data_IF_553230671763
#
_entry.id   IF_553230671763
#
_cell.length_a   1.000
_cell.length_b   1.000
_cell.length_c   1.000
_cell.angle_alpha   90.00
_cell.angle_beta   90.00
_cell.angle_gamma   90.00
#
_symmetry.space_group_name_H-M   'P 1'
#
loop_
_entity.id
_entity.type
_entity.pdbx_description
1 polymer ?
#
# COMPACT_ATOMS: atom_id res chain seq x y z
N UNK A 1 -10.67 -5.96 19.59
CA UNK A 1 -10.60 -4.44 19.92
C UNK A 1 -11.27 -3.65 18.74
N UNK A 2 -11.26 -2.44 18.76
CA UNK A 2 -12.15 -1.57 18.24
C UNK A 2 -11.46 -1.34 16.96
N UNK A 3 -12.07 -1.54 15.43
CA UNK A 3 -11.02 -1.00 14.16
C UNK A 3 -10.95 0.31 13.68
N UNK A 4 -10.04 0.50 14.07
CA UNK A 4 -9.41 1.88 12.95
C UNK A 4 -8.97 2.15 11.84
N UNK A 5 -8.98 3.06 11.04
CA UNK A 5 -8.69 3.33 9.63
C UNK A 5 -6.83 4.27 10.02
N UNK A 6 -6.00 3.74 9.67
CA UNK A 6 -4.76 5.02 9.40
C UNK A 6 -4.01 4.65 7.72
N UNK A 7 -4.35 5.47 7.24
CA UNK A 7 -4.11 6.49 5.81
C UNK A 7 -3.04 6.99 5.40
N UNK A 8 -2.16 6.40 4.73
CA UNK A 8 -1.51 7.60 4.24
C UNK A 8 -1.23 7.60 2.59
N UNK A 9 -1.92 8.41 2.09
CA UNK A 9 -2.02 7.84 0.56
C UNK A 9 -1.12 7.92 -0.13
N UNK A 10 -0.35 7.21 -1.49
CA UNK A 10 0.83 6.96 -1.82
C UNK A 10 0.77 8.16 -3.11
N UNK A 11 2.32 8.66 -3.30
CA UNK A 11 2.54 9.41 -4.38
C UNK A 11 2.02 10.97 -4.01
N UNK A 12 1.91 11.17 -3.24
CA UNK A 12 1.41 12.99 -2.74
C UNK A 12 2.85 13.39 -1.75
N UNK A 13 3.88 12.69 -1.55
CA UNK A 13 4.73 13.33 -0.53
C UNK A 13 4.95 13.51 0.88
N UNK A 14 4.38 12.37 1.34
CA UNK A 14 4.00 12.81 2.38
C UNK A 14 4.96 12.95 3.39
N UNK A 15 5.13 13.77 4.40
CA UNK A 15 6.21 13.40 5.36
C UNK A 15 6.60 12.88 6.01
N UNK A 16 5.64 11.80 6.28
CA UNK A 16 5.83 10.72 7.26
C UNK A 16 4.71 9.66 6.24
N UNK A 17 5.29 8.50 5.74
CA UNK A 17 4.36 7.31 5.19
C UNK A 17 4.60 7.87 3.27
N UNK A 18 5.95 8.97 3.33
CA UNK A 18 5.80 8.99 1.92
C UNK A 18 7.45 8.54 1.31
N UNK A 19 8.19 7.69 2.25
CA UNK A 19 9.27 6.70 1.79
C UNK A 19 8.63 5.89 2.56
N UNK A 20 9.21 4.11 1.93
CA UNK A 20 9.07 3.14 2.41
C UNK A 20 9.06 2.94 3.89
N UNK A 21 8.20 2.82 4.51
CA UNK A 21 8.30 1.95 5.46
C UNK A 21 7.91 3.09 6.91
N UNK A 22 8.22 4.48 7.02
CA UNK A 22 8.61 5.47 7.86
C UNK A 22 7.67 5.71 8.69
N UNK A 23 6.57 5.56 7.87
CA UNK A 23 5.00 5.63 8.65
C UNK A 23 4.67 4.57 10.02
N UNK A 24 5.58 3.25 9.47
CA UNK A 24 5.34 1.69 10.19
C UNK A 24 5.38 1.98 11.63
N UNK A 25 5.85 2.84 12.08
CA UNK A 25 6.40 2.64 13.55
C UNK A 25 4.80 3.37 14.17
N UNK A 26 4.81 4.21 14.12
CA UNK A 26 3.25 5.15 14.42
C UNK A 26 2.27 4.15 14.07
N UNK A 27 1.68 3.07 13.00
CA UNK A 27 0.50 2.28 12.25
C UNK A 27 0.91 1.14 13.38
N UNK A 28 2.05 0.95 14.10
CA UNK A 28 2.23 -0.35 14.91
C UNK A 28 1.90 0.03 15.97
N UNK A 29 2.33 1.65 17.10
CA UNK A 29 2.09 1.83 18.62
C UNK A 29 0.26 1.59 18.28
N UNK A 30 -0.34 2.13 17.11
CA UNK A 30 -2.08 2.39 17.32
C UNK A 30 -2.02 0.75 17.04
N UNK A 31 -1.82 -0.15 16.38
CA UNK A 31 -2.08 -1.60 16.35
C UNK A 31 -1.76 -2.91 17.56
N UNK A 32 -0.85 -2.04 19.15
CA UNK A 32 -1.48 -2.63 19.90
C UNK A 32 -2.41 -2.54 20.97
N UNK A 33 -3.38 -1.48 19.95
CA UNK A 33 -4.39 -1.18 21.04
C UNK A 33 -5.35 -1.23 20.29
N UNK A 34 -5.52 -1.63 18.90
CA UNK A 34 -6.71 -1.05 17.72
C UNK A 34 -6.41 -2.46 16.64
N UNK A 35 -7.22 -2.86 15.64
CA UNK A 35 -7.56 -3.54 14.76
C UNK A 35 -7.32 -2.68 13.24
N UNK A 36 -6.64 -2.12 12.97
CA UNK A 36 -5.99 -1.18 11.67
C UNK A 36 -5.92 -1.74 10.34
N UNK A 37 -7.20 -0.81 9.90
CA UNK A 37 -6.84 -0.84 7.93
C UNK A 37 -6.21 0.20 7.97
N UNK A 38 -5.09 -0.34 6.79
CA UNK A 38 -3.44 0.26 6.80
C UNK A 38 -3.16 0.03 5.23
N UNK A 39 -3.12 0.93 4.82
CA UNK A 39 -2.88 1.05 3.02
C UNK A 39 -0.91 0.89 2.64
N UNK A 40 -0.81 0.01 1.24
CA UNK A 40 0.48 -0.80 1.41
C UNK A 40 1.51 1.15 2.14
N UNK A 41 1.22 1.56 1.44
CA UNK A 41 2.26 2.88 2.03
C UNK A 41 2.51 3.04 3.26
N UNK A 42 1.66 2.43 3.72
CA UNK A 42 1.92 2.40 5.76
C UNK A 42 3.24 1.62 6.40
N UNK A 43 2.83 0.33 5.53
CA UNK A 43 3.70 -0.70 6.11
C UNK A 43 5.15 -1.55 4.95
N UNK A 44 4.75 -0.84 3.91
CA UNK A 44 6.05 -1.38 2.63
C UNK A 44 6.77 -0.65 2.88
N UNK A 45 8.00 -1.32 3.57
CA UNK A 45 9.56 -1.40 3.60
C UNK A 45 10.45 -1.70 2.87
N UNK A 46 10.20 -2.44 1.49
CA UNK A 46 11.26 -2.96 0.63
C UNK A 46 11.10 -4.84 1.08
N UNK A 47 12.54 -4.68 1.88
CA UNK A 47 12.30 -6.16 2.49
C UNK A 47 12.31 -6.29 3.40
N UNK A 48 11.72 -5.31 4.70
CA UNK A 48 10.82 -4.84 5.57
C UNK A 48 9.66 -5.23 5.80
N UNK A 49 9.17 -4.87 6.94
CA UNK A 49 7.50 -4.74 6.72
C UNK A 49 6.94 -4.55 7.96
N UNK A 50 6.30 -3.46 8.60
CA UNK A 50 5.44 -2.91 9.57
C UNK A 50 4.13 -3.58 9.65
N UNK A 51 4.24 -4.23 8.82
CA UNK A 51 2.42 -5.02 8.63
C UNK A 51 2.64 -5.92 10.27
N UNK A 52 1.23 -6.42 11.02
CA UNK A 52 1.06 -6.81 11.96
C UNK A 52 -0.01 -7.84 12.28
N UNK A 53 -0.03 -8.60 13.31
CA UNK A 53 -1.51 -8.94 12.96
C UNK A 53 -2.76 -8.66 13.51
N UNK A 54 -2.86 -7.27 13.75
CA UNK A 54 -3.76 -6.06 14.25
C UNK A 54 -4.49 -5.34 12.94
N UNK A 55 -2.99 -5.66 12.19
CA UNK A 55 -3.68 -4.75 10.57
C UNK A 55 -4.05 -5.14 9.43
N UNK A 56 -5.28 -5.06 9.31
CA UNK A 56 -5.69 -5.35 7.57
C UNK A 56 -5.28 -4.13 6.69
N UNK A 57 -4.25 -5.58 5.84
CA UNK A 57 -3.86 -5.13 5.12
C UNK A 57 -4.48 -4.78 3.52
N UNK A 58 -4.79 -3.13 3.43
CA UNK A 58 -5.89 -2.97 2.05
C UNK A 58 -5.45 -1.71 1.10
N UNK A 59 -5.31 -2.03 0.22
CA UNK A 59 -5.08 -1.28 -1.43
C UNK A 59 -6.25 -0.19 -1.37
N UNK A 60 -5.78 0.78 -1.80
CA UNK A 60 -6.82 2.40 -2.26
C UNK A 60 -8.03 1.89 -2.63
N UNK A 61 -8.39 1.22 -3.79
CA UNK A 61 -9.70 0.79 -4.14
C UNK A 61 -10.55 0.26 -3.14
N UNK A 62 -10.05 -0.85 -2.68
CA UNK A 62 -10.86 -1.35 -1.58
C UNK A 62 -10.56 -0.56 -0.49
N UNK A 63 -10.06 0.22 0.14
CA UNK A 63 -10.38 1.61 1.29
C UNK A 63 -11.09 2.60 0.79
N UNK A 64 -11.55 2.83 -0.62
CA UNK A 64 -12.76 3.66 -0.79
C UNK A 64 -13.58 2.83 -1.04
N UNK A 65 -13.85 1.30 -1.24
CA UNK A 65 -15.50 0.50 -1.40
C UNK A 65 -15.61 0.09 0.03
N UNK A 66 -14.83 -0.04 1.02
CA UNK A 66 -15.16 -0.31 2.20
C UNK A 66 -15.83 1.05 3.07
N UNK A 67 -15.39 2.15 2.82
CA UNK A 67 -15.73 3.40 3.03
C UNK A 67 -17.10 3.69 2.62
N UNK A 68 -17.32 4.01 1.47
CA UNK A 68 -18.54 3.97 0.66
C UNK A 68 -20.24 2.78 1.25
N UNK A 69 -19.65 1.75 2.08
CA UNK A 69 -20.46 1.22 2.16
C UNK A 69 -20.58 -0.04 1.39
N UNK A 70 -19.78 -0.69 0.28
CA UNK A 70 -19.80 -1.13 -0.39
C UNK A 70 -19.09 -2.62 -0.55
N UNK A 71 -18.24 -2.42 0.48
CA UNK A 71 -17.61 -3.59 0.59
C UNK A 71 -17.22 -3.94 2.35
N UNK A 72 -16.90 -5.32 2.60
CA UNK A 72 -16.30 -5.28 3.81
C UNK A 72 -15.53 -6.27 3.86
N UNK A 73 -14.76 -6.28 4.76
CA UNK A 73 -13.12 -7.46 4.90
C UNK A 73 -13.62 -8.50 5.73
N UNK A 74 -13.00 -9.29 5.44
CA UNK A 74 -12.93 -10.82 6.32
C UNK A 74 -11.61 -10.85 6.77
N UNK A 75 -11.31 -10.63 7.93
CA UNK A 75 -9.82 -11.42 8.41
C UNK A 75 -9.89 -12.73 8.16
N UNK A 76 -8.08 -13.45 7.91
CA UNK A 76 -8.11 -14.28 7.40
C UNK A 76 -8.06 -14.90 8.84
N UNK A 77 -8.33 -16.43 9.31
CA UNK A 77 -7.97 -17.04 10.33
C UNK A 77 -6.58 -18.31 9.70
N UNK A 78 -6.49 -18.19 8.35
CA UNK A 78 -4.97 -19.11 7.89
C UNK A 78 -4.74 -18.44 7.04
N UNK A 79 -3.45 -18.67 6.53
CA UNK A 79 -2.33 -17.91 5.85
C UNK A 79 -3.35 -17.81 4.45
N UNK A 80 -3.65 -16.44 3.46
CA UNK A 80 -3.67 -16.66 2.48
C UNK A 80 -2.75 -17.20 1.11
N UNK A 81 -3.41 -17.61 0.11
CA UNK A 81 -2.62 -18.64 -1.32
C UNK A 81 -2.12 -17.37 -1.89
N UNK A 82 -0.77 -16.86 -2.01
CA UNK A 82 -0.78 -16.06 -2.73
C UNK A 82 -0.35 -16.53 -4.29
N UNK A 83 -0.75 -15.92 -5.22
CA UNK A 83 0.05 -15.99 -6.28
C UNK A 83 0.70 -14.51 -7.03
N UNK A 84 1.79 -15.21 -7.68
CA UNK A 84 2.60 -13.99 -8.26
C UNK A 84 2.87 -13.88 -9.13
N UNK A 85 2.07 -12.55 -10.06
CA UNK A 85 2.35 -12.07 -11.58
C UNK A 85 3.44 -11.06 -11.67
N UNK A 86 4.34 -11.77 -12.73
CA UNK A 86 5.60 -11.64 -12.91
C UNK A 86 5.67 -10.93 -14.81
N UNK A 87 6.06 -9.65 -14.62
CA UNK A 87 6.38 -9.11 -16.11
C UNK A 87 7.13 -9.79 -16.97
N UNK A 88 6.87 -9.96 -18.20
CA UNK A 88 7.24 -10.59 -19.10
C UNK A 88 8.66 -9.93 -19.54
N UNK A 89 8.51 -8.48 -19.32
CA UNK A 89 9.46 -7.54 -19.80
C UNK A 89 10.76 -7.64 -19.01
N UNK A 90 10.78 -8.00 -17.26
CA UNK A 90 11.76 -8.46 -16.51
C UNK A 90 13.52 -9.10 -17.12
N UNK A 91 14.23 -8.60 -17.26
CA UNK A 91 15.38 -9.67 -17.65
C UNK A 91 15.42 -11.06 -16.71
N UNK A 92 15.45 -11.91 -17.13
CA UNK A 92 15.48 -13.78 -16.55
C UNK A 92 16.69 -13.68 -15.44
N UNK A 93 17.33 -12.87 -15.50
CA UNK A 93 18.37 -12.70 -14.24
C UNK A 93 17.17 -11.87 -12.83
N UNK A 94 16.89 -10.76 -13.14
CA UNK A 94 16.07 -10.04 -12.27
C UNK A 94 14.88 -11.26 -11.76
N UNK A 95 14.51 -11.86 -12.77
CA UNK A 95 13.21 -12.60 -12.44
C UNK A 95 13.77 -13.77 -11.44
N UNK A 96 14.94 -14.27 -12.00
CA UNK A 96 15.67 -15.46 -10.84
C UNK A 96 15.99 -14.72 -9.27
N UNK A 97 16.01 -13.40 -9.41
CA UNK A 97 16.31 -13.05 -7.92
C UNK A 97 14.72 -12.65 -7.28
N UNK A 98 13.80 -12.28 -7.89
CA UNK A 98 12.45 -12.05 -7.67
C UNK A 98 12.04 -13.11 -6.88
N UNK A 99 12.34 -14.72 -7.95
CA UNK A 99 12.18 -15.74 -7.41
C UNK A 99 12.81 -16.11 -6.86
N UNK A 100 13.76 -16.17 -6.35
CA UNK A 100 14.86 -16.45 -4.90
C UNK A 100 14.31 -15.68 -3.25
N UNK A 101 13.19 -14.60 -3.77
CA UNK A 101 12.70 -13.65 -2.74
C UNK A 101 11.43 -14.53 -2.07
N UNK A 102 10.67 -14.84 -3.56
CA UNK A 102 9.78 -16.06 -3.20
C UNK A 102 10.17 -17.28 -1.96
N UNK A 103 10.47 -17.88 -2.42
CA UNK A 103 11.89 -18.71 -1.99
C UNK A 103 11.81 -18.36 -0.33
N UNK A 104 12.73 -17.49 -0.56
CA UNK A 104 12.95 -16.91 1.18
C UNK A 104 12.18 -16.39 1.92
N UNK A 105 10.80 -16.11 1.58
CA UNK A 105 9.87 -15.43 2.21
C UNK A 105 9.04 -17.00 2.59
N UNK A 106 8.50 -18.18 1.62
CA UNK A 106 8.12 -19.07 1.41
C UNK A 106 8.69 -20.24 2.88
N UNK A 107 10.05 -19.58 2.93
CA UNK A 107 11.17 -20.32 3.96
C UNK A 107 10.82 -19.97 5.01
N UNK A 108 11.23 -18.94 5.42
CA UNK A 108 11.19 -18.19 6.46
C UNK A 108 10.08 -17.66 7.39
N UNK A 109 9.12 -17.36 6.59
CA UNK A 109 7.72 -17.06 6.92
C UNK A 109 6.94 -18.02 7.29
N UNK A 110 6.78 -18.90 5.77
CA UNK A 110 5.77 -20.03 6.07
C UNK A 110 4.91 -19.41 5.29
N UNK A 111 5.13 -18.27 4.34
CA UNK A 111 3.51 -17.92 3.19
C UNK A 111 3.15 -18.91 2.37
N UNK A 112 2.02 -19.24 1.94
CA UNK A 112 1.79 -19.93 1.20
C UNK A 112 1.24 -19.37 -0.21
N UNK A 113 2.82 -19.34 -0.61
CA UNK A 113 2.57 -18.87 -2.42
C UNK A 113 2.64 -20.10 -3.60
N UNK A 114 1.62 -19.96 -3.93
CA UNK A 114 0.76 -21.23 -4.63
C UNK A 114 1.70 -21.47 -6.23
N UNK A 115 2.37 -20.16 -6.39
CA UNK A 115 3.22 -20.17 -7.75
C UNK A 115 3.32 -18.67 -8.37
N UNK A 116 3.59 -18.96 -9.59
CA UNK A 116 3.87 -17.57 -10.31
C UNK A 116 3.43 -17.59 -11.64
N UNK A 117 3.00 -16.72 -12.10
CA UNK A 117 2.81 -16.74 -13.73
C UNK A 117 3.19 -15.40 -14.68
N UNK A 118 4.01 -15.71 -15.63
CA UNK A 118 4.17 -14.74 -16.68
C UNK A 118 3.21 -13.83 -17.39
N UNK A 119 3.33 -12.76 -17.51
CA UNK A 119 2.30 -11.88 -18.36
C UNK A 119 3.05 -12.16 -19.98
N UNK A 120 1.65 -12.31 -20.95
CA UNK A 120 1.76 -12.77 -22.22
C UNK A 120 2.38 -11.40 -23.01
N UNK A 121 2.43 -10.47 -22.74
CA UNK A 121 3.01 -9.55 -23.27
C UNK A 121 3.87 -8.47 -22.11
N UNK A 122 4.47 -7.15 -22.75
CA UNK A 122 5.39 -6.33 -21.45
C UNK A 122 4.19 -5.85 -20.63
N UNK A 123 4.13 -5.46 -19.92
CA UNK A 123 3.07 -4.70 -19.15
C UNK A 123 3.35 -3.38 -19.39
N UNK A 124 4.34 -2.50 -19.78
CA UNK A 124 4.92 -1.17 -20.25
C UNK A 124 4.47 0.06 -19.14
N UNK A 125 5.22 -0.27 -18.13
CA UNK A 125 4.70 1.33 -17.56
C UNK A 125 5.41 2.14 -17.20
N UNK A 126 5.10 3.60 -17.33
CA UNK A 126 5.55 4.86 -17.32
C UNK A 126 5.13 5.76 -16.48
N UNK A 127 6.34 6.14 -15.61
CA UNK A 127 6.02 7.18 -14.87
C UNK A 127 6.49 8.51 -14.73
N UNK A 128 5.63 9.78 -14.15
CA UNK A 128 6.11 10.95 -13.63
C UNK A 128 5.96 11.38 -13.05
N UNK A 129 6.71 13.15 -13.18
CA UNK A 129 6.30 13.91 -11.66
C UNK A 129 5.69 14.78 -11.83
N UNK A 130 4.39 14.98 -11.55
CA UNK A 130 4.05 16.57 -12.47
C UNK A 130 4.20 17.43 -11.95
N UNK A 131 3.96 18.90 -12.88
CA UNK A 131 4.31 20.01 -12.58
C UNK A 131 3.84 20.49 -10.52
N UNK A 132 2.83 19.60 -10.46
CA UNK A 132 2.54 20.06 -9.09
C UNK A 132 3.06 19.08 -7.98
N UNK A 133 4.08 18.63 -8.37
CA UNK A 133 4.85 17.45 -7.92
C UNK A 133 3.95 16.29 -6.89
N UNK A 134 3.27 15.58 -8.03
CA UNK A 134 2.64 14.37 -7.42
C UNK A 134 3.30 13.09 -8.70
N UNK A 135 3.05 12.05 -8.38
CA UNK A 135 3.60 11.14 -8.79
C UNK A 135 2.38 10.29 -9.12
N UNK A 136 2.66 10.15 -11.08
CA UNK A 136 1.36 9.65 -11.67
C UNK A 136 2.48 9.00 -12.60
N UNK A 137 1.70 8.04 -13.66
CA UNK A 137 2.17 7.47 -14.50
C UNK A 137 0.69 6.54 -16.08
N UNK A 138 1.02 6.32 -16.65
CA UNK A 138 0.39 5.60 -17.42
C UNK A 138 0.94 3.76 -17.46
N UNK A 139 0.05 2.81 -17.42
CA UNK A 139 0.07 1.43 -18.30
C UNK A 139 -0.19 1.02 -19.37
N UNK A 140 0.20 1.06 -20.54
CA UNK A 140 0.19 0.07 -21.49
C UNK A 140 -0.61 -0.88 -21.94
N UNK A 141 -0.40 -1.89 -21.14
CA UNK A 141 -1.10 -2.98 -21.49
C UNK A 141 -1.74 -4.05 -20.04
N UNK A 142 -2.41 -3.02 -19.28
CA UNK A 142 -2.87 -3.82 -18.07
C UNK A 142 -3.72 -4.25 -18.09
N UNK A 143 -4.15 -5.25 -19.04
CA UNK A 143 -5.10 -6.11 -19.48
C UNK A 143 -4.36 -7.70 -19.32
N UNK A 144 -2.66 -7.83 -19.88
CA UNK A 144 -2.00 -8.60 -19.69
C UNK A 144 -1.86 -9.11 -18.02
N UNK A 145 -1.88 -7.80 -16.90
CA UNK A 145 -1.91 -8.26 -16.11
C UNK A 145 -3.21 -9.14 -15.50
N UNK A 146 -3.66 -8.64 -16.27
CA UNK A 146 -5.52 -8.73 -15.88
C UNK A 146 -5.62 -10.70 -15.82
N UNK A 147 -4.96 -10.95 -17.04
CA UNK A 147 -5.60 -12.68 -17.80
C UNK A 147 -4.33 -13.07 -16.78
N UNK A 148 -3.37 -13.08 -16.43
CA UNK A 148 -2.26 -13.70 -15.38
C UNK A 148 -3.06 -14.03 -14.12
N UNK A 149 -3.92 -12.38 -13.58
CA UNK A 149 -4.48 -12.60 -12.70
C UNK A 149 -5.47 -13.54 -12.72
N UNK A 150 -5.89 -14.41 -13.11
CA UNK A 150 -7.46 -14.83 -14.06
C UNK A 150 -7.27 -16.67 -13.66
N UNK A 151 -5.66 -16.06 -14.24
CA UNK A 151 -4.92 -17.70 -14.12
C UNK A 151 -4.77 -18.46 -13.42
N UNK A 152 -4.03 -16.95 -11.50
CA UNK A 152 -3.49 -17.23 -10.75
C UNK A 152 -4.80 -18.00 -9.84
N UNK A 153 -5.66 -17.19 -10.16
CA UNK A 153 -7.09 -16.92 -9.45
C UNK A 153 -7.86 -18.67 -9.47
N UNK A 154 -8.07 -18.94 -11.03
CA UNK A 154 -8.08 -20.48 -11.37
C UNK A 154 -7.33 -21.25 -10.93
N UNK A 155 -6.44 -21.40 -10.29
CA UNK A 155 -5.17 -22.40 -10.05
C UNK A 155 -5.81 -21.94 -8.34
N UNK A 156 -6.49 -21.38 -7.48
CA UNK A 156 -6.44 -21.14 -6.09
C UNK A 156 -6.11 -19.74 -5.61
N UNK A 157 -5.23 -19.07 -5.98
CA UNK A 157 -5.09 -17.45 -5.34
C UNK A 157 -6.27 -17.29 -4.80
N UNK A 158 -5.77 -16.57 -3.58
CA UNK A 158 -6.70 -16.21 -2.46
C UNK A 158 -6.62 -14.61 -2.99
N UNK A 159 -4.90 -14.00 -3.29
CA UNK A 159 -5.01 -12.57 -2.94
C UNK A 159 -3.51 -12.31 -3.94
N UNK A 160 -3.35 -11.43 -4.58
CA UNK A 160 -2.39 -11.50 -6.09
C UNK A 160 -1.06 -10.58 -5.26
N UNK A 161 0.30 -10.69 -5.73
CA UNK A 161 1.05 -10.07 -5.96
C UNK A 161 1.34 -9.64 -6.84
N UNK A 162 1.86 -8.46 -7.55
CA UNK A 162 2.03 -8.16 -8.60
C UNK A 162 3.71 -7.37 -8.83
N UNK A 163 4.49 -8.09 -10.19
CA UNK A 163 5.97 -7.49 -9.96
C UNK A 163 5.96 -6.91 -11.75
N UNK A 164 5.64 -5.70 -11.97
CA UNK A 164 6.15 -5.29 -13.08
C UNK A 164 7.20 -4.40 -13.10
N UNK A 165 8.15 -4.13 -14.44
CA UNK A 165 9.26 -3.45 -14.64
C UNK A 165 9.04 -2.04 -14.96
N UNK A 166 10.32 -1.39 -14.21
CA UNK A 166 9.98 0.15 -14.37
C UNK A 166 11.47 0.37 -14.43
N UNK A 167 11.65 1.49 -15.47
CA UNK A 167 13.05 1.93 -16.05
C UNK A 167 13.90 2.39 -14.89
N UNK A 168 14.85 2.08 -14.74
CA UNK A 168 15.94 2.71 -13.66
C UNK A 168 15.63 4.16 -14.28
N UNK A 169 15.52 5.52 -13.07
CA UNK A 169 15.68 6.76 -12.89
C UNK A 169 16.35 7.41 -11.78
N UNK A 170 17.38 8.10 -12.23
CA UNK A 170 18.23 9.00 -11.24
C UNK A 170 17.29 9.79 -10.25
N UNK A 171 16.86 9.50 -9.53
CA UNK A 171 15.89 11.00 -8.53
C UNK A 171 16.84 11.35 -7.51
N UNK A 172 17.60 12.00 -7.86
CA UNK A 172 18.65 12.75 -7.11
C UNK A 172 18.40 13.04 -5.47
N UNK A 173 17.00 13.35 -5.76
CA UNK A 173 16.32 14.59 -4.60
C UNK A 173 15.73 13.24 -3.69
N UNK A 174 15.27 12.25 -3.90
CA UNK A 174 14.50 11.30 -3.53
C UNK A 174 15.11 10.37 -2.37
N UNK A 175 16.43 10.24 -2.63
CA UNK A 175 17.86 9.63 -1.97
C UNK A 175 17.87 10.42 -0.42
N UNK A 176 18.00 11.75 -0.79
CA UNK A 176 17.94 12.81 0.20
C UNK A 176 16.91 13.29 0.99
N UNK A 177 15.70 11.95 0.77
CA UNK A 177 15.16 12.52 1.95
C UNK A 177 13.64 13.48 1.16
N UNK A 178 14.14 13.72 -0.20
CA UNK A 178 13.09 15.22 -0.64
C UNK A 178 12.48 14.65 -1.58
N UNK A 179 11.15 15.09 -1.67
CA UNK A 179 10.54 14.88 -3.15
C UNK A 179 9.85 13.94 -2.73
N UNK A 180 9.16 13.57 -3.97
CA UNK A 180 7.82 12.27 -3.91
C UNK A 180 8.25 11.16 -4.28
N UNK A 181 7.76 10.19 -3.80
CA UNK A 181 8.03 8.46 -4.97
C UNK A 181 7.98 8.37 -5.39
N UNK A 182 8.45 8.65 -6.98
CA UNK A 182 8.41 8.84 -8.17
C UNK A 182 7.37 7.56 -8.91
N UNK A 183 7.64 6.21 -8.31
CA UNK A 183 6.78 4.88 -8.96
C UNK A 183 5.66 4.87 -8.21
N UNK A 184 5.86 5.07 -6.80
CA UNK A 184 4.63 4.59 -5.94
C UNK A 184 3.07 5.37 -6.73
N UNK A 185 2.86 6.62 -7.58
CA UNK A 185 1.75 6.60 -8.36
C UNK A 185 0.84 5.79 -9.13
N UNK A 186 2.05 5.21 -9.85
CA UNK A 186 1.82 3.97 -11.18
C UNK A 186 1.37 2.60 -10.43
N UNK A 187 2.21 2.51 -9.41
CA UNK A 187 2.14 1.51 -8.42
C UNK A 187 0.55 1.20 -8.03
N UNK A 188 0.20 2.31 -7.54
CA UNK A 188 -0.97 2.52 -7.00
C UNK A 188 -2.13 2.83 -7.78
N UNK A 189 -1.68 3.18 -9.31
CA UNK A 189 -2.55 2.63 -10.12
C UNK A 189 -2.92 1.67 -10.57
N UNK A 190 -1.90 0.92 -10.52
CA UNK A 190 -2.15 -0.87 -10.65
C UNK A 190 -2.78 -1.40 -9.79
N UNK A 191 -2.48 -1.63 -8.65
CA UNK A 191 -3.26 -1.93 -7.79
C UNK A 191 -4.74 -1.92 -7.96
N UNK A 192 -4.97 -0.26 -7.93
CA UNK A 192 -6.60 0.10 -7.50
C UNK A 192 -7.03 -0.53 -9.14
N UNK A 193 -6.61 -0.71 -10.14
CA UNK A 193 -7.26 -1.20 -11.23
C UNK A 193 -7.95 -2.71 -11.40
N UNK A 194 -6.77 -4.02 -10.41
CA UNK A 194 -6.31 -4.90 -10.72
C UNK A 194 -7.67 -5.16 -9.23
N UNK A 195 -7.56 -4.67 -8.25
CA UNK A 195 -8.75 -5.20 -6.89
C UNK A 195 -9.82 -4.66 -7.41
N UNK A 196 -10.19 -3.42 -8.66
CA UNK A 196 -11.39 -3.25 -8.68
C UNK A 196 -11.97 -4.26 -9.68
N UNK A 197 -11.03 -4.39 -10.63
CA UNK A 197 -11.45 -5.51 -11.94
C UNK A 197 -11.93 -6.92 -11.72
N UNK A 198 -10.53 -7.69 -10.64
CA UNK A 198 -10.43 -8.79 -10.38
C UNK A 198 -11.28 -9.34 -8.82
N UNK A 199 -11.93 -8.19 -7.70
CA UNK A 199 -12.22 -7.94 -6.77
C UNK A 199 -11.85 -8.96 -6.23
N UNK A 200 -9.99 -9.06 -5.41
CA UNK A 200 -9.14 -9.84 -4.79
C UNK A 200 -8.61 -8.88 -4.32
N UNK A 201 -7.77 -8.51 -3.18
CA UNK A 201 -6.71 -8.45 -2.38
C UNK A 201 -5.56 -8.16 -3.38
N UNK A 202 -4.70 -7.44 -3.71
CA UNK A 202 -3.71 -7.18 -4.55
C UNK A 202 -2.81 -6.33 -3.96
N UNK A 203 -1.15 -6.29 -4.12
CA UNK A 203 -0.39 -5.33 -4.05
C UNK A 203 0.80 -5.13 -5.00
N UNK A 204 1.64 -4.64 -5.12
CA UNK A 204 2.47 -4.34 -6.49
C UNK A 204 3.85 -4.01 -5.95
N UNK A 205 4.74 -4.36 -6.72
CA UNK A 205 5.82 -3.86 -6.60
C UNK A 205 6.81 -4.00 -7.60
N UNK A 206 7.74 -2.91 -7.51
CA UNK A 206 8.91 -2.52 -8.96
C UNK A 206 9.66 -3.96 -8.50
N UNK A 207 10.36 -3.78 -10.38
CA UNK A 207 11.07 -4.35 -10.49
C UNK A 207 12.10 -3.73 -11.50
N UNK A 208 13.38 -3.13 -11.18
CA UNK A 208 14.51 -2.72 -11.55
C UNK A 208 15.89 -3.28 -12.17
N UNK A 209 16.14 -2.93 -13.05
CA UNK A 209 17.26 -3.62 -13.71
C UNK A 209 18.62 -3.70 -13.07
N UNK A 210 19.06 -2.59 -12.72
CA UNK A 210 19.94 -2.32 -11.41
C UNK A 210 19.59 -2.31 -10.38
N UNK A 211 20.15 -3.99 -9.34
CA UNK A 211 19.75 -4.46 -8.18
C UNK A 211 20.81 -4.22 -7.17
N UNK A 212 21.67 -3.57 -7.57
CA UNK A 212 23.20 -3.42 -7.16
C UNK A 212 22.76 -2.32 -5.91
N UNK A 213 23.10 -2.91 -4.87
CA UNK A 213 22.78 -2.24 -3.43
C UNK A 213 24.15 -0.85 -3.35
N UNK A 214 23.45 0.40 -3.53
CA UNK A 214 24.54 1.25 -2.62
C UNK A 214 25.00 1.25 -1.74
N UNK A 215 26.35 2.07 -2.09
CA UNK A 215 27.15 2.13 -0.53
C UNK A 215 27.27 3.13 0.19
N UNK A 216 26.08 4.11 -0.92
CA UNK A 216 26.71 5.34 -0.15
C UNK A 216 25.35 5.59 1.03
N UNK A 217 25.23 6.79 2.17
CA UNK A 217 24.32 6.81 3.16
C UNK A 217 23.28 7.64 2.88
N UNK A 218 22.18 6.97 2.65
CA UNK A 218 21.09 7.99 2.41
C UNK A 218 20.60 8.26 3.57
N UNK A 219 19.14 9.11 3.41
CA UNK A 219 18.15 9.37 4.27
C UNK A 219 17.36 8.16 4.81
N UNK A 220 17.43 8.26 6.72
CA UNK A 220 17.17 7.20 7.19
C UNK A 220 15.49 6.84 6.61
N UNK A 221 14.67 7.46 6.39
CA UNK A 221 13.60 7.47 5.61
C UNK A 221 13.37 6.32 4.75
N UNK A 222 14.10 6.48 4.05
CA UNK A 222 14.36 5.80 2.04
C UNK A 222 15.20 4.55 2.45
N UNK A 223 16.16 4.50 3.49
CA UNK A 223 16.69 3.37 3.72
C UNK A 223 16.68 2.27 3.05
N UNK A 224 15.36 1.99 3.62
CA UNK A 224 14.55 0.43 3.60
C UNK A 224 14.87 0.13 2.28
N UNK A 225 14.45 1.16 0.72
CA UNK A 225 14.25 0.93 -0.41
C UNK A 225 15.99 0.50 -0.71
N UNK A 226 16.95 1.48 -0.51
CA UNK A 226 18.22 1.04 -1.11
C UNK A 226 19.00 0.06 -0.95
N UNK A 227 18.56 -1.07 0.56
CA UNK A 227 18.90 -2.22 0.65
C UNK A 227 18.06 -2.83 -0.19
N UNK A 228 17.40 -3.01 -0.62
CA UNK A 228 16.37 -3.79 -1.59
C UNK A 228 16.23 -4.62 -2.66
N UNK A 229 16.97 -5.60 -3.08
CA UNK A 229 16.93 -5.62 -4.78
C UNK A 229 15.47 -5.92 -5.17
N UNK A 230 14.70 -6.35 -4.77
CA UNK A 230 13.11 -6.56 -5.11
C UNK A 230 11.77 -5.66 -4.73
N UNK A 231 11.99 -5.05 -3.87
CA UNK A 231 10.60 -4.73 -3.06
C UNK A 231 9.53 -5.69 -2.57
N UNK A 232 10.43 -7.04 -3.26
CA UNK A 232 8.90 -7.92 -2.94
C UNK A 232 8.35 -8.66 -1.36
N UNK A 233 9.29 -8.47 -0.55
CA UNK A 233 9.13 -9.30 0.93
C UNK A 233 7.63 -8.87 1.39
N UNK A 234 8.13 -7.20 1.73
CA UNK A 234 6.84 -6.22 2.47
C UNK A 234 5.24 -6.89 1.62
N UNK A 235 4.93 -6.88 0.45
CA UNK A 235 3.86 -7.15 0.11
C UNK A 235 3.55 -8.48 0.00
N UNK A 236 4.50 -9.54 0.15
CA UNK A 236 4.21 -10.78 0.53
C UNK A 236 3.71 -11.10 1.96
N UNK A 237 4.37 -10.43 2.81
CA UNK A 237 3.99 -10.74 4.13
C UNK A 237 2.92 -9.56 4.70
N UNK A 238 2.15 -8.80 3.78
CA UNK A 238 1.15 -8.06 3.79
C UNK A 238 0.18 -9.00 3.20
N UNK A 239 0.33 -9.50 2.14
CA UNK A 239 -0.80 -10.42 1.35
C UNK A 239 -0.99 -11.59 2.10
N UNK A 240 -0.16 -12.20 2.73
CA UNK A 240 -0.29 -13.25 3.73
C UNK A 240 -1.52 -13.50 4.92
N UNK A 241 -1.51 -11.92 5.03
CA UNK A 241 -2.67 -11.56 5.72
C UNK A 241 -3.63 -10.82 6.03
N UNK A 242 -3.89 -10.24 4.67
CA UNK A 242 -4.30 -9.16 4.32
C UNK A 242 -6.19 -9.69 3.91
N UNK A 243 -7.14 -8.89 4.51
CA UNK A 243 -8.38 -9.33 4.98
C UNK A 243 -9.10 -9.80 2.84
N UNK A 244 -9.65 -10.69 2.96
CA UNK A 244 -10.52 -11.32 1.87
C UNK A 244 -11.33 -10.17 1.75
N UNK A 245 -11.79 -9.94 0.56
CA UNK A 245 -13.17 -8.75 0.13
C UNK A 245 -14.22 -9.37 -0.41
N UNK A 246 -15.39 -8.74 0.58
CA UNK A 246 -16.38 -9.36 0.45
C UNK A 246 -17.39 -8.35 0.03
N UNK A 247 -18.15 -8.46 -1.09
CA UNK A 247 -18.94 -7.47 -1.45
C UNK A 247 -20.63 -7.82 -1.10
N UNK A 248 -20.81 -9.02 -0.46
CA UNK A 248 -22.14 -9.67 -0.06
C UNK A 248 -22.28 -9.43 1.37
N UNK A 249 -21.37 -8.12 1.75
CA UNK A 249 -21.98 -7.42 3.24
C UNK A 249 -21.39 -8.28 4.28
N UNK A 250 -20.53 -9.55 4.09
CA UNK A 250 -20.62 -10.36 5.54
C UNK A 250 -19.04 -9.73 5.77
N UNK A 251 -18.62 -9.64 7.05
CA UNK A 251 -17.61 -9.12 7.34
C UNK A 251 -17.42 -8.05 8.33
N UNK A 252 -16.28 -7.59 8.87
CA UNK A 252 -16.07 -5.88 9.27
C UNK A 252 -16.52 -5.28 8.02
N UNK A 253 -17.68 -3.99 8.39
CA UNK A 253 -18.08 -3.19 7.37
C UNK A 253 -17.74 -1.35 7.78
N UNK A 254 -17.80 -0.88 7.43
CA UNK A 254 -17.40 0.27 7.66
C UNK A 254 -18.37 1.59 9.24
N UNK A 255 -19.40 0.45 9.42
CA UNK A 255 -20.20 0.88 11.25
C UNK A 255 -19.44 0.58 11.79
N UNK A 256 -18.28 -0.61 11.45
CA UNK A 256 -17.08 -1.15 12.78
C UNK A 256 -16.35 -0.35 12.92
N UNK A 257 -15.95 0.57 11.98
CA UNK A 257 -14.97 1.63 12.19
C UNK A 257 -15.18 2.83 13.13
N UNK A 258 -13.70 3.21 14.10
CA UNK A 258 -14.21 3.87 14.83
C UNK A 258 -13.81 5.51 14.34
N UNK A 259 -12.84 5.66 13.66
CA UNK A 259 -11.58 6.55 13.66
C UNK A 259 -10.63 6.62 12.04
N UNK A 260 -10.69 7.30 11.16
CA UNK A 260 -9.62 7.89 10.68
C UNK A 260 -8.91 8.53 10.68
N UNK A 261 -7.46 7.91 10.72
CA UNK A 261 -6.04 9.05 10.28
C UNK A 261 -5.78 9.75 9.07
N UNK A 262 -5.43 10.45 8.90
CA UNK A 262 -4.76 11.36 7.41
C UNK A 262 -4.10 12.15 7.55
N UNK A 263 -3.21 12.24 6.67
CA UNK A 263 -1.94 13.47 6.85
C UNK A 263 -3.06 14.85 6.43
N UNK A 264 -2.82 15.83 7.10
CA UNK A 264 -3.54 17.52 7.63
C UNK A 264 -3.87 17.87 6.40
N UNK A 265 -3.05 17.84 5.00
CA UNK A 265 -3.31 18.66 3.83
C UNK A 265 -3.76 17.49 2.97
N UNK A 266 -4.53 16.28 3.66
CA UNK A 266 -5.14 15.36 2.08
C UNK A 266 -6.13 14.56 2.39
N UNK A 267 -7.37 15.85 2.67
CA UNK A 267 -8.31 15.64 3.24
C UNK A 267 -9.82 15.26 2.16
N UNK A 268 -8.96 16.02 1.22
CA UNK A 268 -10.49 15.51 0.01
C UNK A 268 -10.44 13.91 -0.95
N UNK A 269 -10.64 13.14 -0.03
CA UNK A 269 -10.62 11.89 -0.98
C UNK A 269 -12.36 11.13 -0.07
N UNK A 270 -12.35 9.96 -0.62
CA UNK A 270 -13.87 9.34 -0.40
C UNK A 270 -13.77 8.60 1.10
N UNK A 271 -12.06 7.89 1.61
CA UNK A 271 -12.32 7.66 3.05
C UNK A 271 -13.06 8.86 4.04
N UNK A 272 -12.65 10.48 3.55
CA UNK A 272 -13.11 11.44 4.34
C UNK A 272 -14.18 11.44 4.42
N UNK A 273 -14.55 12.16 3.20
CA UNK A 273 -16.27 12.47 3.15
C UNK A 273 -17.28 11.20 3.45
N UNK A 274 -16.67 9.87 3.52
CA UNK A 274 -17.93 9.13 3.98
C UNK A 274 -17.92 9.17 5.06
N UNK A 275 -16.54 8.80 5.97
CA UNK A 275 -16.76 8.69 7.59
C UNK A 275 -17.43 9.94 7.73
N UNK A 276 -17.00 11.46 7.65
CA UNK A 276 -17.89 12.58 8.14
C UNK A 276 -19.18 12.29 7.71
N UNK A 277 -19.91 12.12 6.84
CA UNK A 277 -21.02 11.60 6.59
C UNK A 277 -21.72 10.95 7.68
N UNK A 278 -20.88 9.43 7.97
CA UNK A 278 -21.35 8.45 8.93
C UNK A 278 -20.93 9.05 10.62
N UNK A 279 -20.47 10.11 10.73
CA UNK A 279 -20.21 11.21 11.86
C UNK A 279 -18.75 10.23 12.69
N UNK A 280 -18.11 9.18 11.62
CA UNK A 280 -17.00 8.55 12.34
C UNK A 280 -16.09 9.75 12.41
N UNK A 281 -15.23 10.08 13.50
CA UNK A 281 -14.23 10.58 13.79
C UNK A 281 -13.00 10.61 12.73
N UNK A 282 -12.76 12.07 12.08
CA UNK A 282 -11.74 12.14 11.34
C UNK A 282 -10.48 12.86 11.85
N UNK A 283 -9.46 12.24 11.92
CA UNK A 283 -8.05 12.99 12.41
C UNK A 283 -7.16 13.31 11.45
N UNK A 284 -6.98 14.91 11.50
CA UNK A 284 -6.15 15.18 10.53
C UNK A 284 -4.55 15.91 11.35
N UNK A 285 -3.46 14.88 11.04
CA UNK A 285 -2.63 15.19 11.55
C UNK A 285 -1.23 15.63 10.84
N UNK A 286 -0.97 16.99 12.00
CA UNK A 286 -0.02 18.37 11.68
C UNK A 286 1.35 17.50 11.08
N UNK A 287 2.19 16.73 11.86
CA UNK A 287 3.48 16.64 11.09
C UNK A 287 3.24 15.75 10.13
N UNK A 288 2.33 15.41 9.63
CA UNK A 288 2.43 15.05 8.57
C UNK A 288 1.83 15.50 7.14
N UNK A 289 2.63 16.33 6.34
CA UNK A 289 2.37 16.98 5.18
C UNK A 289 2.79 16.49 3.79
N UNK A 290 1.55 16.66 3.13
CA UNK A 290 2.10 16.30 1.87
C UNK A 290 1.93 17.83 0.62
N UNK A 291 2.43 17.67 -0.66
CA UNK A 291 2.54 18.38 -1.49
C UNK A 291 1.01 18.58 -2.06
N UNK A 292 0.07 17.83 -1.65
CA UNK A 292 -1.64 18.92 -1.48
C UNK A 292 -1.96 20.30 -0.43
N UNK A 293 -3.03 20.36 -1.22
CA UNK A 293 -3.91 21.31 0.06
C UNK A 293 -5.05 21.66 0.30
N UNK A 294 -5.06 20.58 0.83
CA UNK A 294 -6.76 20.18 1.06
C UNK A 294 -6.98 19.73 2.70
N UNK A 295 -7.01 20.81 3.18
CA UNK A 295 -6.86 21.22 4.51
C UNK A 295 -8.33 21.30 5.28
N UNK A 296 -8.60 21.27 6.84
CA UNK A 296 -9.71 21.23 7.30
C UNK A 296 -10.99 22.54 6.65
N UNK A 297 -10.22 23.66 6.79
CA UNK A 297 -11.14 24.53 6.37
C UNK A 297 -11.65 24.84 4.87
N UNK A 298 -10.77 23.83 3.99
CA UNK A 298 -11.69 23.52 2.74
C UNK A 298 -12.56 22.47 2.54
N UNK A 299 -12.93 21.60 3.83
CA UNK A 299 -13.67 20.66 3.77
C UNK A 299 -14.60 20.29 4.88
N UNK A 300 -14.02 20.59 6.01
CA UNK A 300 -15.19 20.15 7.38
C UNK A 300 -14.98 20.76 8.89
N UNK A 301 -15.32 21.63 9.29
CA UNK A 301 -14.59 22.03 10.77
C UNK A 301 -15.14 20.63 11.95
N UNK A 302 -15.86 19.52 11.25
CA UNK A 302 -16.12 18.25 12.04
C UNK A 302 -14.65 17.70 11.95
N UNK A 303 -13.63 17.91 11.16
CA UNK A 303 -12.22 17.08 11.05
C UNK A 303 -11.55 17.34 12.66
N UNK A 304 -11.00 16.58 12.91
CA UNK A 304 -10.01 16.88 14.23
C UNK A 304 -8.86 16.93 13.76
N UNK A 305 -8.62 18.48 13.89
CA UNK A 305 -6.73 18.48 13.71
C UNK A 305 -5.82 17.81 15.06
N UNK A 306 -5.22 17.38 14.73
CA UNK A 306 -3.99 16.83 15.94
C UNK A 306 -2.66 17.09 15.79
N UNK A 307 -1.70 17.65 16.72
CA UNK A 307 -0.20 18.46 16.24
C UNK A 307 0.80 16.61 15.42
N UNK A 308 0.35 15.55 16.60
CA UNK A 308 1.45 14.59 15.80
C UNK A 308 0.48 13.23 15.96
N UNK A 309 0.69 12.29 15.28
CA UNK A 309 0.38 10.58 15.93
C UNK A 309 0.30 10.66 17.22
N UNK A 310 1.23 10.99 18.15
CA UNK A 310 1.16 10.32 19.05
C UNK A 310 0.11 10.68 20.25
N UNK A 311 -0.46 12.26 20.03
CA UNK A 311 -1.50 13.35 20.68
C UNK A 311 -2.43 12.42 19.96
N UNK A 312 -2.53 12.39 18.75
CA UNK A 312 -3.77 11.37 17.97
C UNK A 312 -4.02 9.97 18.82
N UNK A 313 -2.98 9.15 18.80
CA UNK A 313 -2.80 7.73 19.75
C UNK A 313 -3.51 7.70 20.74
N UNK A 314 -3.21 9.23 21.92
CA UNK A 314 -3.42 9.39 23.12
C UNK A 314 -5.19 9.63 23.06
N UNK A 315 -5.31 10.55 22.00
CA UNK A 315 -7.08 10.64 22.23
C UNK A 315 -7.92 9.65 21.76
N UNK A 316 -7.84 8.76 20.90
CA UNK A 316 -8.04 7.65 20.35
C UNK A 316 -8.65 6.70 20.85
N UNK A 317 -7.57 6.91 22.45
CA UNK A 317 -7.78 5.52 23.57
C UNK A 317 -8.54 6.14 24.35
N UNK A 318 -8.89 7.08 24.41
CA UNK A 318 -9.81 8.04 25.38
C UNK A 318 -11.11 7.98 24.71
N UNK A 319 -11.50 7.44 23.67
CA UNK A 319 -13.23 7.18 23.11
C UNK A 319 -13.85 6.20 23.37
#
# INVERSE_FOLDING_TARGET
>A
MDLGAFIVPTGIGASIGGFAGDASFFAREFAKNFQLIVNPNVVNAGCFSGITDNMFYVEGYSVDEFCKGNLNLNPTTKKNKIGVIIDKSIPQGIINVHINTINAVKTIYGCDIIGYDITEEDVGVEFTVDESGISTGSVNNIQTVVESGKRLLDQGAEVLAIVCRFEDDDFDDYSNGVGVDPVGGVEAIISHYISKTLKVPCAHSPAFDDITISQEIVDSRCSAEYITPTYLPCILLGLSQAPLLNFNQNGYSVNDLKFLIMPVNSLGSIPVFECLKRNIPVFAIGENKTVLDITKDKISENIIFVDSYEQALSMVKQK
#
